data_IF_643696702630
#
_entry.id   IF_643696702630
#
_cell.length_a   1.000
_cell.length_b   1.000
_cell.length_c   1.000
_cell.angle_alpha   90.00
_cell.angle_beta   90.00
_cell.angle_gamma   90.00
#
_symmetry.space_group_name_H-M   'P 1'
#
loop_
_entity.id
_entity.type
_entity.pdbx_description
1 polymer ?
#
# COMPACT_ATOMS: atom_id res chain seq x y z
N UNK A 1 6.28 45.32 -18.60
CA UNK A 1 4.61 45.56 -18.25
C UNK A 1 4.15 44.02 -18.01
N UNK A 2 4.57 43.57 -18.93
CA UNK A 2 3.74 42.24 -19.61
C UNK A 2 4.62 41.27 -19.14
N UNK A 3 6.48 41.43 -18.77
CA UNK A 3 6.78 39.97 -18.00
C UNK A 3 5.90 39.94 -16.33
N UNK A 4 5.20 41.46 -15.75
CA UNK A 4 4.94 41.25 -14.60
C UNK A 4 3.41 40.37 -14.59
N UNK A 5 2.62 40.07 -15.72
CA UNK A 5 1.73 39.47 -15.78
C UNK A 5 1.84 37.81 -15.43
N UNK A 6 2.94 37.57 -16.57
CA UNK A 6 3.22 36.43 -16.84
C UNK A 6 3.79 36.08 -15.04
N UNK A 7 4.17 36.69 -14.34
CA UNK A 7 4.75 35.93 -12.77
C UNK A 7 3.44 35.84 -12.14
N UNK A 8 2.29 36.49 -12.46
CA UNK A 8 1.18 36.34 -11.69
C UNK A 8 0.76 35.03 -11.72
N UNK A 9 0.79 34.25 -12.58
CA UNK A 9 0.60 32.85 -13.10
C UNK A 9 1.13 31.94 -12.64
N UNK A 10 2.44 32.83 -12.12
CA UNK A 10 3.16 31.56 -11.36
C UNK A 10 3.32 30.82 -9.97
N UNK A 11 2.35 31.92 -9.54
CA UNK A 11 1.87 31.55 -7.77
C UNK A 11 0.94 30.67 -7.52
N UNK A 12 0.67 29.98 -8.92
CA UNK A 12 -0.80 28.77 -9.35
C UNK A 12 0.24 27.43 -9.44
N UNK A 13 1.82 27.59 -9.06
CA UNK A 13 2.04 26.03 -9.28
C UNK A 13 1.65 24.87 -8.48
N UNK A 14 1.38 24.36 -9.09
CA UNK A 14 0.67 23.25 -8.87
C UNK A 14 1.93 21.70 -8.96
N UNK A 15 2.25 21.67 -7.49
CA UNK A 15 2.22 20.55 -6.85
C UNK A 15 2.49 19.08 -7.24
N UNK A 16 3.34 18.45 -7.92
CA UNK A 16 2.67 16.69 -8.83
C UNK A 16 3.71 16.16 -7.84
N UNK A 17 3.40 14.92 -7.35
CA UNK A 17 4.10 13.70 -6.69
C UNK A 17 3.46 12.31 -8.16
N UNK A 18 4.56 11.91 -8.23
CA UNK A 18 4.95 10.15 -8.43
C UNK A 18 5.45 9.15 -7.61
N UNK A 19 4.51 8.36 -7.50
CA UNK A 19 4.08 7.09 -6.48
C UNK A 19 4.36 6.15 -7.28
N UNK A 20 5.69 4.94 -7.31
CA UNK A 20 5.39 3.64 -7.84
C UNK A 20 5.84 2.41 -6.78
N UNK A 21 5.47 1.23 -7.37
CA UNK A 21 5.83 0.24 -6.69
C UNK A 21 7.23 -0.14 -6.75
N UNK A 22 7.60 0.10 -8.08
CA UNK A 22 8.65 -0.05 -9.00
C UNK A 22 9.96 0.73 -8.45
N UNK A 23 11.24 0.36 -9.23
CA UNK A 23 12.51 1.28 -9.03
C UNK A 23 12.46 2.00 -9.83
N UNK A 24 13.12 3.15 -9.61
CA UNK A 24 13.30 4.13 -10.76
C UNK A 24 15.15 3.74 -11.14
N UNK A 25 14.59 2.26 -12.10
CA UNK A 25 16.17 2.09 -12.38
C UNK A 25 15.39 1.61 -14.51
N UNK A 26 16.45 2.12 -15.64
CA UNK A 26 16.28 1.65 -16.52
C UNK A 26 15.85 -0.49 -16.94
N UNK A 27 17.06 -0.72 -16.19
CA UNK A 27 17.07 -2.26 -16.32
C UNK A 27 16.09 -3.11 -15.78
N UNK A 28 15.41 -2.63 -14.62
CA UNK A 28 14.65 -3.22 -14.08
C UNK A 28 12.98 -2.60 -14.03
N UNK A 29 13.10 -1.16 -15.29
CA UNK A 29 11.87 -1.33 -15.22
C UNK A 29 11.23 -2.01 -16.87
N UNK A 30 12.32 -2.59 -17.45
CA UNK A 30 12.12 -3.91 -18.89
C UNK A 30 11.50 -4.60 -18.10
N UNK A 31 12.00 -5.26 -17.12
CA UNK A 31 11.76 -6.75 -16.49
C UNK A 31 10.48 -6.73 -16.04
N UNK A 32 9.64 -5.42 -14.93
CA UNK A 32 8.88 -5.76 -13.56
C UNK A 32 7.53 -4.88 -14.71
N UNK A 33 6.30 -5.35 -14.29
CA UNK A 33 5.40 -4.69 -14.44
C UNK A 33 5.03 -4.51 -12.98
N UNK A 34 5.35 -3.08 -12.88
CA UNK A 34 4.83 -2.12 -11.82
C UNK A 34 3.55 -1.34 -11.77
N UNK A 35 2.98 -0.79 -11.07
CA UNK A 35 1.99 0.21 -10.85
C UNK A 35 2.79 1.96 -10.34
N UNK A 36 2.54 2.87 -11.08
CA UNK A 36 2.75 4.25 -10.78
C UNK A 36 1.52 5.61 -10.37
N UNK A 37 1.71 5.95 -9.44
CA UNK A 37 0.54 7.08 -9.43
C UNK A 37 1.40 8.49 -9.65
N UNK A 38 0.39 9.22 -10.73
CA UNK A 38 1.03 10.62 -11.00
C UNK A 38 -0.16 11.22 -10.28
N UNK A 39 -0.25 12.05 -9.27
CA UNK A 39 -1.57 12.70 -8.81
C UNK A 39 -0.74 14.83 -8.29
N UNK A 40 -2.04 15.26 -8.49
CA UNK A 40 -1.44 16.43 -7.60
C UNK A 40 -2.35 16.66 -6.61
N UNK A 41 -3.06 15.69 -5.72
CA UNK A 41 -3.63 15.71 -4.77
C UNK A 41 -2.76 16.38 -3.62
N UNK A 42 -3.42 17.45 -2.71
CA UNK A 42 -2.78 18.13 -2.11
C UNK A 42 -2.12 17.36 -0.65
N UNK A 43 -2.60 16.71 -0.32
CA UNK A 43 -2.70 15.79 1.01
C UNK A 43 -1.50 14.84 0.74
N UNK A 44 -1.61 14.14 -0.16
CA UNK A 44 -0.51 13.17 -1.05
C UNK A 44 1.03 13.82 -1.34
N UNK A 45 0.94 15.60 -1.60
CA UNK A 45 2.14 16.17 -1.95
C UNK A 45 2.28 16.47 -0.88
N UNK A 46 1.77 16.90 -0.37
CA UNK A 46 2.44 17.30 0.92
C UNK A 46 2.95 16.49 1.74
N UNK A 47 2.40 15.35 2.27
CA UNK A 47 3.12 14.57 3.15
C UNK A 47 4.37 13.75 2.52
N UNK A 48 4.41 13.34 0.82
CA UNK A 48 5.79 13.37 0.28
C UNK A 48 6.78 14.76 0.17
N UNK A 49 6.28 15.47 0.55
CA UNK A 49 7.33 17.03 0.81
C UNK A 49 7.80 17.14 2.41
N UNK A 50 7.10 16.70 3.39
CA UNK A 50 7.14 16.35 4.68
C UNK A 50 8.22 14.79 5.04
N UNK A 51 8.05 14.29 4.10
CA UNK A 51 8.88 12.83 3.80
C UNK A 51 10.17 13.32 3.61
N UNK A 52 10.48 13.97 2.46
CA UNK A 52 11.83 14.68 2.31
C UNK A 52 12.24 15.21 3.01
N UNK A 53 11.49 16.26 3.60
CA UNK A 53 12.50 16.99 4.93
C UNK A 53 12.54 16.09 5.76
N UNK A 54 11.88 15.05 6.69
CA UNK A 54 12.02 14.69 7.59
C UNK A 54 13.43 13.76 7.18
N UNK A 55 13.75 12.45 6.00
CA UNK A 55 14.69 12.42 5.95
C UNK A 55 16.45 13.50 5.51
N UNK A 56 15.61 15.11 5.68
CA UNK A 56 17.00 15.70 5.34
C UNK A 56 17.63 16.11 7.30
N UNK A 57 16.32 15.39 7.92
CA UNK A 57 16.80 15.84 9.17
C UNK A 57 15.89 17.29 9.91
N UNK A 58 15.00 17.95 9.07
CA UNK A 58 14.64 19.80 9.17
C UNK A 58 12.97 19.48 9.39
N UNK A 59 12.67 18.19 9.62
CA UNK A 59 10.80 18.09 10.36
C UNK A 59 11.32 16.48 10.90
N UNK A 60 9.93 16.97 11.62
CA UNK A 60 9.73 15.63 12.92
C UNK A 60 8.55 14.70 11.30
N UNK A 61 8.48 13.75 11.60
CA UNK A 61 7.70 12.70 10.47
C UNK A 61 6.06 13.15 11.06
N UNK A 62 5.49 13.56 10.29
CA UNK A 62 4.30 13.54 10.47
C UNK A 62 3.61 13.32 8.85
N UNK A 63 2.70 12.45 8.92
CA UNK A 63 1.88 11.69 7.87
C UNK A 63 0.44 11.86 7.72
N UNK A 64 -0.47 12.78 7.51
CA UNK A 64 -1.69 12.28 7.34
C UNK A 64 -2.38 11.20 6.17
N UNK A 65 -1.68 10.94 5.28
CA UNK A 65 -2.37 10.13 3.36
C UNK A 65 -1.80 9.83 3.56
N UNK A 66 0.05 9.22 3.35
CA UNK A 66 1.02 8.59 3.27
C UNK A 66 0.94 7.37 4.20
N UNK A 67 1.28 6.40 4.29
CA UNK A 67 1.81 5.63 4.94
C UNK A 67 3.12 5.20 4.79
N UNK A 68 4.25 5.47 6.07
CA UNK A 68 5.41 5.48 5.79
C UNK A 68 6.23 4.70 6.24
N UNK A 69 7.02 3.75 5.98
CA UNK A 69 7.17 2.44 7.41
C UNK A 69 8.60 2.76 8.00
N UNK A 70 8.62 2.57 9.45
CA UNK A 70 9.11 3.30 10.73
C UNK A 70 8.45 4.07 11.43
N UNK A 71 7.11 4.94 10.69
CA UNK A 71 6.81 5.80 11.32
C UNK A 71 4.74 5.08 11.39
N UNK A 72 4.06 5.76 10.37
CA UNK A 72 2.89 5.01 10.72
C UNK A 72 2.32 4.02 10.24
N UNK A 73 3.01 2.94 9.06
CA UNK A 73 2.57 2.05 8.10
C UNK A 73 2.17 1.05 9.23
N UNK A 74 2.37 0.20 10.08
CA UNK A 74 2.61 -0.71 11.06
C UNK A 74 1.20 -0.44 11.84
N UNK A 75 1.04 0.70 12.76
CA UNK A 75 -0.74 1.09 13.64
C UNK A 75 -1.73 0.94 12.25
N UNK A 76 -1.38 1.99 11.37
CA UNK A 76 -2.59 1.70 10.34
C UNK A 76 -2.76 0.68 9.58
N UNK A 77 -2.33 -0.32 9.22
CA UNK A 77 -2.14 -1.67 9.01
C UNK A 77 -3.05 -2.61 10.06
N UNK A 78 -2.24 -2.62 11.09
CA UNK A 78 -3.18 -2.96 12.14
C UNK A 78 -4.44 -2.63 12.59
N UNK A 79 -4.78 -1.02 12.74
CA UNK A 79 -6.32 -0.70 12.48
C UNK A 79 -7.04 -0.87 11.74
N UNK A 80 -6.61 -0.89 10.04
CA UNK A 80 -7.35 -1.52 8.64
C UNK A 80 -7.81 -2.81 9.15
N UNK A 81 -6.57 -3.97 9.95
CA UNK A 81 -6.97 -5.38 9.54
C UNK A 81 -8.06 -5.39 11.26
N UNK A 82 -8.15 -5.01 11.78
CA UNK A 82 -9.04 -5.12 12.93
C UNK A 82 -10.55 -4.28 12.51
N UNK A 83 -10.86 -3.27 11.78
CA UNK A 83 -11.80 -2.93 11.35
C UNK A 83 -12.39 -3.95 10.51
N UNK A 84 -11.67 -5.09 9.04
CA UNK A 84 -12.08 -6.34 8.78
C UNK A 84 -12.59 -7.18 10.00
N UNK A 85 -11.99 -7.17 10.57
CA UNK A 85 -12.36 -7.84 12.20
C UNK A 85 -13.10 -7.80 12.44
N UNK A 86 -13.84 -6.48 13.33
CA UNK A 86 -15.05 -6.19 13.58
C UNK A 86 -16.36 -5.94 12.45
N UNK A 87 -16.36 -6.16 11.25
CA UNK A 87 -16.86 -6.26 10.89
C UNK A 87 -17.39 -7.70 10.42
N UNK A 88 -16.46 -8.46 10.66
CA UNK A 88 -16.70 -10.03 10.38
C UNK A 88 -17.47 -10.33 11.59
N UNK A 89 -16.90 -10.24 12.89
CA UNK A 89 -17.60 -10.18 14.05
C UNK A 89 -19.38 -9.76 14.20
N UNK A 90 -19.51 -8.60 13.66
CA UNK A 90 -20.73 -8.11 13.25
C UNK A 90 -21.46 -8.82 12.17
N UNK A 91 -21.38 -9.60 11.76
CA UNK A 91 -21.75 -10.70 10.52
C UNK A 91 -21.77 -9.67 9.44
N UNK A 92 -21.34 -8.25 9.19
CA UNK A 92 -21.41 -7.50 8.05
C UNK A 92 -19.97 -8.18 7.08
N UNK A 93 -19.42 -9.01 7.74
CA UNK A 93 -17.90 -9.57 5.97
C UNK A 93 -17.13 -8.72 6.21
N UNK A 94 -15.88 -9.36 6.61
CA UNK A 94 -14.81 -8.66 6.60
C UNK A 94 -14.13 -9.24 4.98
N UNK A 95 -13.19 -8.53 4.62
CA UNK A 95 -12.49 -8.81 3.40
C UNK A 95 -11.24 -8.53 2.69
N UNK A 96 -10.00 -8.93 3.40
CA UNK A 96 -8.66 -8.28 2.47
C UNK A 96 -7.69 -9.40 1.56
N UNK A 97 -7.63 -8.13 0.46
CA UNK A 97 -6.69 -8.76 -0.86
C UNK A 97 -5.51 -8.14 -0.64
N UNK A 98 -4.58 -8.98 -0.80
CA UNK A 98 -2.96 -8.07 -0.92
C UNK A 98 -1.98 -9.28 -1.35
N UNK A 99 -1.88 -8.29 -2.70
CA UNK A 99 -0.47 -8.60 -3.54
C UNK A 99 0.35 -8.55 -3.34
N UNK A 100 1.36 -9.15 -3.34
CA UNK A 100 3.00 -8.78 -2.69
C UNK A 100 3.76 -9.73 -3.64
N UNK A 101 5.21 -9.47 -3.21
CA UNK A 101 6.59 -10.29 -3.90
C UNK A 101 6.59 -11.43 -2.24
N UNK A 102 6.67 -10.63 -1.43
CA UNK A 102 6.77 -11.63 -0.40
C UNK A 102 6.53 -11.52 0.87
N UNK A 103 5.87 -12.35 2.01
CA UNK A 103 5.20 -12.42 2.89
C UNK A 103 5.89 -13.48 3.99
N UNK A 104 6.77 -12.19 4.70
CA UNK A 104 7.83 -13.04 5.37
C UNK A 104 7.50 -12.32 7.31
N UNK A 105 7.13 -11.00 7.30
CA UNK A 105 7.15 -11.19 8.73
C UNK A 105 5.68 -11.58 9.51
N UNK A 106 6.10 -12.03 10.97
CA UNK A 106 5.34 -13.02 11.92
C UNK A 106 4.83 -11.98 12.37
N UNK A 107 4.86 -10.77 12.78
CA UNK A 107 3.52 -10.19 13.55
C UNK A 107 2.31 -9.90 12.67
N UNK A 108 2.74 -9.64 11.27
CA UNK A 108 1.47 -9.27 10.63
C UNK A 108 0.90 -10.65 9.82
N UNK A 109 1.70 -11.84 9.84
CA UNK A 109 1.07 -13.46 9.48
C UNK A 109 0.13 -13.69 10.62
N UNK A 110 0.39 -13.33 12.06
CA UNK A 110 -0.27 -13.66 13.11
C UNK A 110 -1.50 -12.86 13.09
N UNK A 111 -1.04 -11.58 12.37
CA UNK A 111 -2.45 -10.67 12.61
C UNK A 111 -3.43 -11.23 10.96
N UNK A 112 -3.03 -11.30 10.27
CA UNK A 112 -3.82 -12.17 8.97
C UNK A 112 -4.71 -13.87 9.86
N UNK A 113 -3.76 -14.39 10.64
CA UNK A 113 -4.69 -15.49 11.33
C UNK A 113 -5.96 -15.22 12.09
N UNK A 114 -5.46 -14.40 13.15
CA UNK A 114 -6.57 -13.74 13.83
C UNK A 114 -7.61 -13.37 12.71
N UNK A 115 -7.43 -12.41 12.02
CA UNK A 115 -8.21 -11.93 11.04
C UNK A 115 -9.18 -13.20 10.26
N UNK A 116 -8.86 -14.13 10.17
CA UNK A 116 -9.18 -15.48 9.28
C UNK A 116 -9.99 -16.34 10.52
N UNK A 117 -9.72 -16.64 12.01
CA UNK A 117 -10.22 -16.77 12.74
C UNK A 117 -11.66 -16.15 13.23
N UNK A 118 -11.82 -15.00 13.18
CA UNK A 118 -12.90 -14.45 13.12
C UNK A 118 -13.62 -14.20 11.99
N UNK A 119 -13.17 -14.76 11.06
CA UNK A 119 -14.24 -14.68 10.06
C UNK A 119 -13.90 -14.09 8.57
N UNK A 120 -13.08 -13.39 8.58
CA UNK A 120 -12.31 -12.12 7.89
C UNK A 120 -11.79 -13.61 5.92
N UNK A 121 -12.50 -13.22 5.39
CA UNK A 121 -12.24 -13.80 3.77
C UNK A 121 -10.46 -13.12 3.36
N UNK A 122 -9.84 -13.51 2.96
CA UNK A 122 -8.44 -13.01 3.08
C UNK A 122 -8.03 -13.96 1.45
N UNK A 123 -7.62 -13.25 0.89
CA UNK A 123 -6.72 -13.46 -0.61
C UNK A 123 -5.50 -12.85 -0.53
N UNK A 124 -4.19 -13.88 -0.45
CA UNK A 124 -3.06 -13.55 -1.31
C UNK A 124 -2.75 -13.75 -2.29
N UNK A 125 -1.93 -13.18 -2.62
CA UNK A 125 -0.79 -13.20 -4.56
C UNK A 125 0.18 -12.96 -4.01
N UNK A 126 0.78 -13.81 -3.56
CA UNK A 126 2.36 -13.60 -3.26
C UNK A 126 3.22 -14.42 -4.66
N UNK A 127 3.80 -13.34 -5.06
CA UNK A 127 4.89 -13.81 -5.87
C UNK A 127 5.89 -15.01 -5.74
N UNK A 128 6.43 -14.51 -4.84
CA UNK A 128 8.08 -14.89 -3.91
C UNK A 128 7.59 -15.79 -2.57
N UNK A 129 8.15 -15.43 -2.13
CA UNK A 129 8.28 -15.93 -0.70
C UNK A 129 6.72 -15.97 0.23
N UNK A 130 6.41 -16.93 0.62
CA UNK A 130 5.45 -17.19 1.66
C UNK A 130 5.60 -17.88 2.70
N UNK A 131 5.92 -17.29 4.07
CA UNK A 131 6.04 -17.53 5.38
C UNK A 131 4.62 -18.20 6.08
N UNK A 132 3.25 -17.34 5.58
CA UNK A 132 1.98 -18.10 6.11
C UNK A 132 1.64 -19.54 5.35
N UNK A 133 0.98 -20.37 6.47
CA UNK A 133 0.07 -21.53 6.21
C UNK A 133 -0.66 -21.63 5.48
N UNK A 134 -1.44 -21.71 4.47
CA UNK A 134 -2.60 -21.81 4.29
C UNK A 134 -3.23 -23.02 4.58
N UNK A 135 -4.89 -23.39 4.37
CA UNK A 135 -5.45 -24.70 5.29
C UNK A 135 -5.44 -25.23 6.17
N UNK A 136 -5.03 -24.67 7.38
CA UNK A 136 -4.80 -24.83 8.83
C UNK A 136 -5.96 -24.42 9.39
N UNK A 137 -6.58 -24.78 10.64
CA UNK A 137 -7.58 -24.62 11.44
C UNK A 137 -8.14 -22.77 11.25
N UNK A 138 -6.44 -22.00 11.80
CA UNK A 138 -6.33 -20.86 12.13
C UNK A 138 -6.73 -20.15 10.63
N UNK A 139 -6.13 -20.69 9.68
CA UNK A 139 -5.78 -20.37 8.28
C UNK A 139 -7.05 -20.58 7.28
N UNK A 140 -8.28 -21.14 7.66
CA UNK A 140 -8.85 -21.52 7.02
C UNK A 140 -10.10 -20.95 6.05
N UNK A 141 -9.90 -19.63 5.91
CA UNK A 141 -10.75 -18.38 5.68
C UNK A 141 -9.44 -17.70 4.96
N UNK A 142 -8.15 -17.96 4.33
CA UNK A 142 -7.09 -17.63 3.55
C UNK A 142 -6.56 -18.44 2.72
N UNK A 143 -6.76 -17.94 1.08
CA UNK A 143 -6.13 -18.57 0.02
C UNK A 143 -4.83 -17.80 -0.37
N UNK A 144 -3.80 -18.46 -0.90
CA UNK A 144 -2.64 -18.17 -1.33
C UNK A 144 -2.94 -18.47 -2.56
N UNK A 145 -2.37 -17.87 -3.72
CA UNK A 145 -2.26 -17.79 -5.06
C UNK A 145 -0.52 -17.25 -5.66
N UNK A 146 -0.46 -17.67 -6.37
CA UNK A 146 1.06 -17.32 -7.14
C UNK A 146 0.51 -16.75 -8.92
N UNK A 147 1.09 -15.42 -8.81
CA UNK A 147 0.76 -15.07 -10.53
C UNK A 147 2.31 -15.33 -11.09
N UNK A 148 2.81 -15.71 -11.75
CA UNK A 148 4.10 -15.97 -12.81
C UNK A 148 3.57 -15.68 -14.63
N UNK A 149 3.92 -14.73 -14.46
CA UNK A 149 4.02 -14.51 -16.14
C UNK A 149 5.20 -13.94 -16.74
N UNK A 150 5.06 -13.52 -18.26
CA UNK A 150 6.07 -13.13 -19.11
C UNK A 150 6.90 -11.84 -18.63
N UNK A 151 6.62 -11.32 -17.55
CA UNK A 151 6.99 -9.95 -17.05
C UNK A 151 7.03 -10.23 -15.58
N UNK A 152 8.16 -9.97 -15.02
CA UNK A 152 7.69 -10.07 -13.50
C UNK A 152 6.78 -9.34 -12.43
N UNK A 153 5.79 -9.90 -12.18
CA UNK A 153 4.65 -9.34 -11.21
C UNK A 153 5.07 -8.39 -10.25
N UNK A 154 5.50 -7.27 -9.96
CA UNK A 154 6.49 -6.81 -9.34
C UNK A 154 5.16 -5.78 -8.25
N UNK A 155 4.65 -5.26 -8.49
CA UNK A 155 3.10 -4.42 -7.96
C UNK A 155 2.75 -5.24 -6.68
N UNK A 156 3.02 -3.93 -6.16
CA UNK A 156 2.15 -4.34 -4.10
C UNK A 156 0.83 -3.60 -4.09
N UNK A 157 -0.17 -4.00 -3.75
CA UNK A 157 -1.36 -3.55 -3.92
C UNK A 157 -2.24 -4.53 -2.72
N UNK A 158 -2.89 -3.46 -1.80
CA UNK A 158 -3.20 -3.95 -0.67
C UNK A 158 -5.31 -2.83 -0.51
N UNK A 159 -5.96 -3.89 -0.20
CA UNK A 159 -6.94 -4.06 -0.69
C UNK A 159 -7.63 -4.34 0.94
N UNK A 160 -8.58 -3.37 1.60
CA UNK A 160 -9.59 -3.29 2.64
C UNK A 160 -11.25 -3.59 2.41
N UNK A 161 -12.15 -4.17 2.52
CA UNK A 161 -13.21 -3.40 2.42
C UNK A 161 -13.96 -3.04 2.57
N UNK A 162 -13.81 -3.00 3.79
CA UNK A 162 -14.39 -1.91 4.45
C UNK A 162 -15.80 -1.10 4.59
N UNK A 163 -16.60 -2.54 4.48
CA UNK A 163 -18.24 -2.33 4.80
C UNK A 163 -18.51 -1.99 3.12
N UNK A 164 -18.01 -1.60 2.04
CA UNK A 164 -18.27 -1.65 0.54
C UNK A 164 -17.68 -0.59 0.78
N UNK A 165 -17.30 0.30 1.36
CA UNK A 165 -16.00 1.69 0.92
C UNK A 165 -14.61 1.18 1.05
N UNK A 166 -14.56 0.25 -0.42
CA UNK A 166 -12.82 -0.06 0.59
C UNK A 166 -11.93 0.83 0.56
N UNK A 167 -10.58 0.80 0.89
CA UNK A 167 -9.95 1.30 1.30
C UNK A 167 -8.62 0.62 0.21
N UNK A 168 -7.93 1.25 -0.83
CA UNK A 168 -7.30 0.45 -1.40
C UNK A 168 -5.75 1.35 -1.48
N UNK A 169 -5.09 0.62 -1.71
CA UNK A 169 -3.66 1.19 -1.14
C UNK A 169 -2.36 0.17 -1.96
N UNK A 170 -1.27 1.44 -2.71
CA UNK A 170 -0.09 0.95 -3.39
C UNK A 170 0.99 1.49 -2.73
N UNK A 171 1.82 0.52 -2.64
CA UNK A 171 3.57 1.00 -2.37
C UNK A 171 4.79 0.37 -2.67
N UNK A 172 5.94 0.24 -1.95
CA UNK A 172 7.12 -0.41 -2.04
C UNK A 172 7.14 -1.45 -1.48
N UNK A 173 6.19 -1.71 -0.38
CA UNK A 173 7.01 -2.15 0.76
C UNK A 173 6.61 -3.86 0.41
N UNK A 174 6.99 -4.88 0.65
CA UNK A 174 6.69 -6.15 1.01
C UNK A 174 6.61 -6.39 2.63
N UNK A 175 5.85 -7.35 2.74
CA UNK A 175 5.64 -7.59 4.27
C UNK A 175 6.76 -8.49 5.10
N UNK A 176 7.93 -8.16 4.50
CA UNK A 176 9.35 -8.35 5.46
C UNK A 176 9.66 -7.20 6.32
N UNK A 177 10.39 -8.09 7.24
CA UNK A 177 10.61 -7.22 8.44
C UNK A 177 11.66 -6.27 7.88
N UNK A 178 12.05 -6.31 7.07
CA UNK A 178 13.65 -5.38 6.71
C UNK A 178 12.66 -4.03 5.96
N UNK A 179 11.43 -4.07 5.00
CA UNK A 179 10.96 -3.42 4.47
C UNK A 179 10.04 -2.44 5.51
N UNK A 180 9.37 -3.33 6.48
CA UNK A 180 8.40 -2.69 7.43
C UNK A 180 9.05 -1.83 8.69
N UNK A 181 10.17 -2.30 8.93
CA UNK A 181 10.86 -1.57 10.11
C UNK A 181 12.70 -0.95 9.83
N UNK A 182 12.83 -1.35 8.80
CA UNK A 182 14.73 -0.92 9.02
C UNK A 182 14.77 -0.24 7.17
N UNK A 183 14.14 -0.05 6.54
CA UNK A 183 13.80 0.69 5.36
C UNK A 183 12.84 2.00 5.28
N UNK A 184 12.66 2.97 4.98
CA UNK A 184 11.85 4.16 4.44
C UNK A 184 11.13 3.38 3.15
N UNK A 185 9.87 3.08 3.22
CA UNK A 185 8.72 2.53 2.27
C UNK A 185 7.82 3.90 2.53
N UNK A 186 7.14 3.92 1.52
CA UNK A 186 5.74 4.98 0.93
C UNK A 186 4.93 3.88 0.65
N UNK A 187 3.61 3.88 0.86
CA UNK A 187 2.37 3.63 0.19
C UNK A 187 1.59 4.74 0.38
N UNK A 188 1.08 5.02 -0.67
CA UNK A 188 -0.15 5.83 -0.93
C UNK A 188 -1.61 4.80 -1.17
N UNK A 189 -2.72 5.61 -0.50
CA UNK A 189 -4.00 5.16 -0.95
C UNK A 189 -4.22 5.71 -1.96
N UNK A 190 -4.91 4.73 -3.13
CA UNK A 190 -6.07 5.48 -3.85
C UNK A 190 -7.57 6.04 -3.93
N UNK A 191 -7.44 7.18 -4.03
CA UNK A 191 -8.23 8.25 -3.83
C UNK A 191 -9.73 8.46 -5.09
N UNK A 192 -9.62 7.68 -5.60
CA UNK A 192 -10.38 7.71 -7.22
C UNK A 192 -11.94 7.13 -6.76
N UNK A 193 -12.61 7.97 -6.67
CA UNK A 193 -14.08 7.59 -6.17
C UNK A 193 -14.60 6.42 -7.57
N UNK A 194 -13.66 6.58 -8.47
CA UNK A 194 -13.95 5.56 -9.90
C UNK A 194 -12.74 4.35 -9.71
N UNK A 195 -12.30 3.74 -9.04
CA UNK A 195 -11.04 2.83 -8.84
C UNK A 195 -11.45 2.10 -10.27
N UNK A 196 -9.87 2.26 -11.50
CA UNK A 196 -10.18 1.73 -12.73
C UNK A 196 -10.00 0.02 -11.86
N UNK A 197 -10.84 -0.61 -12.33
CA UNK A 197 -11.22 -1.84 -12.48
C UNK A 197 -9.99 -2.22 -13.20
N UNK A 198 -8.83 -3.15 -13.15
CA UNK A 198 -8.21 -3.95 -14.24
C UNK A 198 -8.10 -5.32 -13.70
N UNK A 199 -9.19 -5.41 -15.17
CA UNK A 199 -9.77 -6.73 -14.54
C UNK A 199 -8.43 -7.05 -16.52
N UNK A 200 -7.83 -7.98 -16.31
CA UNK A 200 -6.76 -8.03 -16.80
C UNK A 200 -6.65 -10.07 -16.38
#
# INVERSE_FOLDING_TARGET
>A
YYASRGLGDVYKRQSYAYISTGNFNEKTATLYADCGLFTCRKEIVNDLYNLFRTLQGKEDPKFTTLLVARFNLIPELNRLIDREISLADQGKGGRIILKMNALQDPAMIDRLYEASEHGVQIDLIVRGICCLIPEQSYSRNIRVTRIVDSFLEHARIWYFGNEGHPKIYMGSPDWMRRNLYRRIEAVTPILDPDPVSYTH
#
